data_IF_147103495760
#
_entry.id   IF_147103495760
#
_cell.length_a   1.000
_cell.length_b   1.000
_cell.length_c   1.000
_cell.angle_alpha   90.00
_cell.angle_beta   90.00
_cell.angle_gamma   90.00
#
_symmetry.space_group_name_H-M   'P 1'
#
loop_
_entity.id
_entity.type
_entity.pdbx_description
1 polymer ?
#
# COMPACT_ATOMS: atom_id res chain seq x y z
N UNK A 1 -1.25 9.66 14.58
CA UNK A 1 -0.90 10.16 13.35
C UNK A 1 -2.04 9.83 12.56
N UNK A 2 -2.84 10.89 11.76
CA UNK A 2 -3.68 11.07 11.22
C UNK A 2 -3.62 10.19 9.50
N UNK A 3 -5.03 10.07 9.00
CA UNK A 3 -4.66 9.85 7.48
C UNK A 3 -3.67 10.57 6.39
N UNK A 4 -4.37 11.87 6.91
CA UNK A 4 -3.47 13.06 6.05
C UNK A 4 -2.22 12.96 5.95
N UNK A 5 -1.94 13.37 7.44
CA UNK A 5 -0.44 13.10 7.95
C UNK A 5 0.57 11.98 7.31
N UNK A 6 -0.26 11.01 7.43
CA UNK A 6 0.79 9.29 7.25
C UNK A 6 0.18 9.41 5.40
N UNK A 7 -0.81 10.25 4.69
CA UNK A 7 -0.33 9.70 3.36
C UNK A 7 0.58 11.30 2.91
N UNK A 8 1.06 12.54 3.66
CA UNK A 8 1.90 12.87 3.11
C UNK A 8 3.13 12.65 3.39
N UNK A 9 3.39 11.77 4.33
CA UNK A 9 4.60 11.31 5.06
C UNK A 9 5.27 10.33 3.87
N UNK A 10 3.88 9.22 3.14
CA UNK A 10 4.39 8.15 2.48
C UNK A 10 4.86 9.24 1.26
N UNK A 11 3.85 10.53 0.50
CA UNK A 11 4.01 11.06 -0.36
C UNK A 11 5.39 11.85 -0.20
N UNK A 12 5.62 12.20 0.37
CA UNK A 12 7.12 13.01 0.28
C UNK A 12 8.50 12.14 0.55
N UNK A 13 8.27 10.40 1.36
CA UNK A 13 9.11 9.75 1.20
C UNK A 13 9.63 9.02 -0.50
N UNK A 14 8.34 8.95 -1.35
CA UNK A 14 8.41 8.18 -1.96
C UNK A 14 8.94 9.40 -3.45
N UNK A 15 8.52 10.55 -3.18
CA UNK A 15 9.26 11.85 -3.87
C UNK A 15 10.77 11.29 -3.49
N UNK A 16 11.35 10.69 -2.59
CA UNK A 16 12.56 11.08 -2.53
C UNK A 16 13.18 9.75 -3.26
N UNK A 17 12.86 8.59 -2.66
CA UNK A 17 13.37 7.85 -2.99
C UNK A 17 12.14 6.31 -3.74
N UNK A 18 11.61 6.47 -4.88
CA UNK A 18 10.48 5.04 -5.30
C UNK A 18 11.31 4.16 -5.58
N UNK A 19 10.99 3.44 -4.37
CA UNK A 19 11.53 2.25 -4.75
C UNK A 19 10.69 0.90 -4.37
N UNK A 20 11.07 -0.65 -4.69
CA UNK A 20 10.23 -1.87 -4.79
C UNK A 20 9.67 -1.75 -3.35
N UNK A 21 8.65 -2.17 -3.18
CA UNK A 21 8.39 -2.70 -1.84
C UNK A 21 7.49 -4.42 -2.00
N UNK A 22 7.83 -4.91 -0.87
CA UNK A 22 6.58 -5.85 -0.94
C UNK A 22 5.24 -6.18 -0.37
N UNK A 23 4.41 -6.63 -0.79
CA UNK A 23 3.43 -6.57 -0.85
C UNK A 23 2.86 -7.30 0.88
N UNK A 24 1.25 -7.03 1.15
CA UNK A 24 0.72 -7.30 2.17
C UNK A 24 0.06 -7.79 1.58
N UNK A 25 -0.71 -9.50 1.59
CA UNK A 25 -1.31 -10.14 0.87
C UNK A 25 -2.42 -10.63 1.96
N UNK A 26 -3.40 -10.00 1.42
CA UNK A 26 -4.72 -10.16 2.26
C UNK A 26 -5.29 -12.11 2.71
N UNK A 27 -4.52 -12.74 2.20
CA UNK A 27 -4.79 -14.28 1.82
C UNK A 27 -3.52 -14.91 1.90
N UNK A 28 -3.42 -16.22 2.29
CA UNK A 28 -2.22 -17.11 2.79
C UNK A 28 -1.93 -17.07 0.99
N UNK A 29 -1.45 -16.11 0.08
CA UNK A 29 -0.66 -15.84 -1.36
C UNK A 29 0.53 -15.68 -0.70
N UNK A 30 1.68 -15.99 -1.28
CA UNK A 30 3.26 -15.74 -1.50
C UNK A 30 3.41 -14.16 -1.80
N UNK A 31 3.52 -12.99 -0.91
CA UNK A 31 3.77 -11.64 -1.04
C UNK A 31 4.96 -11.50 -2.19
N UNK A 32 4.38 -10.59 -3.25
CA UNK A 32 5.66 -10.11 -4.39
C UNK A 32 5.22 -9.12 -4.12
N UNK A 33 6.89 -8.52 -4.96
CA UNK A 33 7.28 -6.63 -5.11
C UNK A 33 6.17 -6.27 -5.84
N UNK A 34 6.44 -5.09 -5.92
CA UNK A 34 5.70 -3.73 -6.24
C UNK A 34 6.57 -2.88 -6.63
N UNK A 35 6.99 -1.74 -7.32
CA UNK A 35 7.70 -0.30 -7.54
C UNK A 35 6.15 0.41 -7.24
N UNK A 36 6.54 1.18 -6.14
CA UNK A 36 5.84 2.49 -5.73
C UNK A 36 5.91 4.22 -6.13
N UNK A 37 5.60 4.93 -6.40
CA UNK A 37 5.52 6.05 -6.88
C UNK A 37 5.02 7.26 -7.13
N UNK A 38 5.48 8.71 -6.98
CA UNK A 38 4.78 9.56 -6.59
C UNK A 38 4.91 10.76 -7.64
N UNK A 39 3.40 11.71 -8.31
CA UNK A 39 3.47 12.83 -8.54
C UNK A 39 3.30 13.97 -7.68
N UNK A 40 3.24 13.52 -6.51
CA UNK A 40 3.06 14.59 -5.46
C UNK A 40 1.68 14.04 -4.83
N UNK A 41 0.16 14.30 -6.36
CA UNK A 41 -0.43 14.23 -5.91
C UNK A 41 -1.64 12.49 -5.72
N UNK A 42 -0.71 11.91 -6.50
CA UNK A 42 -1.33 10.41 -6.54
C UNK A 42 0.06 9.18 -6.03
N UNK A 43 -0.41 7.76 -6.05
CA UNK A 43 1.36 7.34 -5.48
C UNK A 43 0.24 6.09 -6.88
N UNK A 44 1.46 5.89 -7.76
CA UNK A 44 1.35 4.45 -8.86
C UNK A 44 2.03 3.72 -8.01
N UNK A 45 1.61 2.84 -8.50
CA UNK A 45 1.82 0.67 -8.30
C UNK A 45 1.99 0.62 -9.69
N UNK A 46 3.57 -0.04 -9.75
CA UNK A 46 3.59 -0.66 -11.04
C UNK A 46 3.98 -2.13 -10.66
N UNK A 47 4.57 -3.07 -11.62
CA UNK A 47 5.42 -4.55 -11.74
C UNK A 47 6.82 -3.92 -10.43
N UNK A 48 7.11 -4.94 -9.69
CA UNK A 48 8.83 -4.71 -9.25
C UNK A 48 10.00 -4.35 -10.38
N UNK A 49 10.77 -3.23 -10.03
CA UNK A 49 11.69 -3.48 -11.12
C UNK A 49 13.25 -4.24 -10.60
N UNK A 50 13.33 -4.14 -9.84
CA UNK A 50 14.38 -5.10 -9.24
C UNK A 50 14.46 -6.09 -8.58
N UNK A 51 13.02 -6.15 -7.94
CA UNK A 51 12.87 -7.27 -7.02
C UNK A 51 12.23 -8.54 -7.27
N UNK A 52 12.34 -9.63 -6.85
CA UNK A 52 11.64 -10.95 -7.54
C UNK A 52 11.06 -11.94 -6.42
N UNK A 53 9.69 -12.62 -6.32
CA UNK A 53 9.24 -12.51 -7.31
C UNK A 53 8.07 -10.87 -7.87
N UNK A 54 7.90 -10.21 -8.70
CA UNK A 54 7.27 -9.31 -9.18
C UNK A 54 5.97 -9.63 -9.73
N UNK A 55 5.27 -8.20 -8.85
CA UNK A 55 3.48 -8.58 -9.20
C UNK A 55 3.40 -8.26 -10.85
N UNK A 56 2.47 -9.29 -11.09
CA UNK A 56 1.99 -9.19 -13.04
C UNK A 56 1.05 -7.57 -12.86
N UNK A 57 1.55 -6.95 -12.41
CA UNK A 57 0.38 -5.70 -12.98
C UNK A 57 0.98 -4.77 -14.22
N UNK A 58 0.34 -5.54 -15.22
CA UNK A 58 0.41 -4.62 -16.75
C UNK A 58 0.21 -3.20 -16.95
N UNK A 59 -0.78 -2.66 -16.41
CA UNK A 59 -1.43 -1.42 -15.94
C UNK A 59 -1.05 -0.89 -15.01
N UNK A 60 -0.33 0.22 -14.68
CA UNK A 60 -0.35 1.09 -13.25
C UNK A 60 -1.53 1.22 -12.35
N UNK A 61 -1.95 0.79 -11.27
CA UNK A 61 -2.69 1.52 -10.69
C UNK A 61 -2.46 2.71 -10.15
N UNK A 62 -2.98 3.50 -9.61
CA UNK A 62 -2.97 4.64 -9.49
C UNK A 62 -4.47 4.48 -7.74
N UNK A 63 -3.57 4.93 -7.12
CA UNK A 63 -3.93 5.21 -5.56
C UNK A 63 -4.18 6.39 -5.40
N UNK A 64 -5.65 7.50 -5.44
CA UNK A 64 -5.86 8.34 -4.48
C UNK A 64 -6.37 8.67 -3.28
N UNK A 65 -6.16 9.85 -2.59
CA UNK A 65 -6.50 10.08 -1.27
C UNK A 65 -7.34 9.14 -0.26
N UNK A 66 -8.38 9.27 -1.08
CA UNK A 66 -9.79 8.95 -0.59
C UNK A 66 -9.76 7.01 -0.65
N UNK A 67 -9.37 6.33 -1.56
CA UNK A 67 -8.66 4.92 -1.31
C UNK A 67 -7.68 4.75 -0.10
N UNK A 68 -6.71 5.73 0.00
CA UNK A 68 -6.00 5.84 1.64
C UNK A 68 -6.74 6.11 2.75
N UNK A 69 -7.42 6.97 2.33
CA UNK A 69 -8.07 7.19 4.24
C UNK A 69 -8.96 5.98 4.09
N UNK A 70 -9.73 5.37 3.31
CA UNK A 70 -10.87 4.84 3.38
C UNK A 70 -9.84 2.91 4.22
N UNK A 71 -9.07 2.94 3.89
CA UNK A 71 -8.14 1.62 4.04
C UNK A 71 -7.17 1.87 5.31
N UNK A 72 -6.73 3.19 5.53
CA UNK A 72 -6.03 3.72 6.72
C UNK A 72 -7.03 3.73 7.81
N UNK A 73 -8.29 3.92 7.90
CA UNK A 73 -9.34 3.82 8.75
C UNK A 73 -9.49 2.03 9.07
N UNK A 74 -8.97 1.38 8.81
CA UNK A 74 -9.27 0.13 9.12
C UNK A 74 -7.76 -0.79 9.36
N UNK A 75 -6.63 -0.20 9.16
CA UNK A 75 -5.14 -0.67 8.84
C UNK A 75 -4.76 -0.81 10.40
N UNK A 76 -5.24 0.09 11.38
CA UNK A 76 -5.16 -0.15 12.98
C UNK A 76 -5.75 -1.65 13.52
N UNK A 77 -7.47 -1.76 13.08
CA UNK A 77 -7.95 -3.44 13.15
C UNK A 77 -7.04 -4.45 12.95
N UNK A 78 -6.34 -4.11 11.32
CA UNK A 78 -5.87 -5.08 10.93
C UNK A 78 -4.55 -5.64 11.65
N UNK A 79 -3.70 -4.45 11.90
CA UNK A 79 -2.50 -4.84 12.52
C UNK A 79 -2.74 -5.32 13.60
N UNK A 80 -3.35 -4.91 14.73
CA UNK A 80 -4.00 -5.60 16.28
C UNK A 80 -4.36 -7.17 15.97
N UNK A 81 -4.56 -7.92 14.54
CA UNK A 81 -5.26 -8.97 14.45
C UNK A 81 -6.27 -9.54 14.42
N UNK A 82 -7.35 -8.35 14.71
CA UNK A 82 -8.74 -8.53 15.05
C UNK A 82 -9.28 -9.47 14.01
N UNK A 83 -10.10 -10.28 14.28
CA UNK A 83 -10.91 -11.34 13.38
C UNK A 83 -12.13 -10.87 12.49
N UNK A 84 -11.86 -10.70 11.85
CA UNK A 84 -13.12 -10.23 10.81
C UNK A 84 -12.13 -8.96 9.54
N UNK A 85 -11.37 -8.09 10.29
CA UNK A 85 -11.31 -6.77 9.68
C UNK A 85 -10.53 -7.44 8.11
N UNK A 86 -9.52 -8.72 8.09
CA UNK A 86 -9.14 -9.18 6.78
C UNK A 86 -10.18 -9.50 6.14
N UNK A 87 -11.72 -9.79 5.64
CA UNK A 87 -12.74 -9.90 4.80
C UNK A 87 -13.51 -8.66 4.83
N UNK A 88 -13.44 -7.52 5.75
CA UNK A 88 -14.08 -6.18 5.29
C UNK A 88 -13.01 -5.32 4.59
N UNK A 89 -11.80 -5.29 4.90
CA UNK A 89 -10.96 -4.89 4.11
C UNK A 89 -10.68 -5.32 2.37
N UNK A 90 -11.09 -6.66 2.26
CA UNK A 90 -11.17 -7.34 0.90
C UNK A 90 -12.65 -6.49 0.31
N UNK A 91 -13.35 -5.41 0.90
CA UNK A 91 -14.69 -4.73 -0.13
C UNK A 91 -14.61 -3.18 -0.03
N UNK A 92 -12.85 -2.81 0.35
CA UNK A 92 -12.79 -1.43 0.35
C UNK A 92 -11.99 -1.04 -0.92
N UNK A 93 -10.81 -1.68 -1.91
CA UNK A 93 -10.09 -1.12 -2.14
C UNK A 93 -9.39 -2.62 -3.31
N UNK A 94 -9.21 -2.36 -4.43
CA UNK A 94 -8.46 -3.07 -4.74
C UNK A 94 -6.69 -3.19 -4.82
N UNK A 95 -6.79 -1.88 -4.12
CA UNK A 95 -5.58 -1.19 -3.68
C UNK A 95 -4.80 -1.61 -2.41
N UNK A 96 -5.50 -2.55 -1.25
CA UNK A 96 -5.04 -2.29 -0.23
C UNK A 96 -4.01 -3.07 -0.01
N UNK A 97 -3.59 -4.19 -0.79
CA UNK A 97 -2.37 -5.00 -0.45
C UNK A 97 -1.51 -3.72 -0.75
N UNK A 98 -0.94 -3.26 -1.07
CA UNK A 98 0.02 -1.63 -1.52
C UNK A 98 -0.23 -1.00 -0.82
N UNK A 99 -1.28 -0.49 -0.20
CA UNK A 99 -1.72 0.53 0.48
C UNK A 99 -0.91 -0.13 1.79
N UNK A 100 -1.31 -1.01 2.77
CA UNK A 100 -1.23 -1.75 3.59
C UNK A 100 0.86 -2.05 3.29
N UNK A 101 1.05 -2.15 2.92
CA UNK A 101 2.78 -2.22 2.33
C UNK A 101 3.34 -0.83 2.86
N UNK A 102 2.76 0.19 1.83
CA UNK A 102 3.57 1.12 2.32
C UNK A 102 3.16 1.52 3.33
N UNK A 103 1.96 1.84 4.20
CA UNK A 103 2.07 1.82 5.38
C UNK A 103 2.78 1.60 6.71
N UNK A 104 3.20 -0.03 6.61
CA UNK A 104 4.36 -0.81 6.77
C UNK A 104 5.42 -0.33 6.44
N UNK A 105 5.64 -0.46 5.46
CA UNK A 105 7.49 -0.01 5.21
C UNK A 105 8.04 1.37 5.57
N UNK A 106 7.18 2.08 5.08
CA UNK A 106 7.18 3.38 4.91
C UNK A 106 6.60 4.84 6.32
N UNK A 107 5.72 4.21 7.21
CA UNK A 107 4.92 4.38 8.30
C UNK A 107 5.96 3.54 9.98
N UNK A 108 6.32 2.48 9.91
CA UNK A 108 6.28 1.45 11.12
C UNK A 108 7.65 1.18 11.12
N UNK A 109 8.58 1.69 9.87
CA UNK A 109 10.13 1.26 9.64
C UNK A 109 11.10 1.71 10.88
#
# INVERSE_FOLDING_TARGET
MTSEEAWKKIIDKLSIDPDDYKSVPQINRIPVWFSASTDKEFIFINSAKMESPSSKITTPRKIVFSDFDQVYAVYASWADGEKGARSEVRKISSNTAYIFALIKALLQS
#
